data_IF_006666195767
#
_entry.id   IF_006666195767
#
_cell.length_a   1.000
_cell.length_b   1.000
_cell.length_c   1.000
_cell.angle_alpha   90.00
_cell.angle_beta   90.00
_cell.angle_gamma   90.00
#
_symmetry.space_group_name_H-M   'P 1'
#
loop_
_entity.id
_entity.type
_entity.pdbx_description
1 polymer ?
#
# COMPACT_ATOMS: atom_id res chain seq x y z
N UNK A 1 56.77 -7.60 19.96
CA UNK A 1 56.03 -8.50 19.68
C UNK A 1 55.04 -8.36 20.17
N UNK A 2 54.38 -7.59 18.66
CA UNK A 2 53.12 -7.23 18.87
C UNK A 2 51.96 -8.18 18.16
N UNK A 3 50.83 -8.59 19.17
CA UNK A 3 49.89 -9.83 18.76
C UNK A 3 48.89 -9.76 17.89
N UNK A 4 48.53 -10.79 17.49
CA UNK A 4 48.10 -11.02 16.17
C UNK A 4 46.38 -10.42 15.96
N UNK A 5 45.91 -9.73 14.90
CA UNK A 5 44.83 -9.02 15.25
C UNK A 5 43.42 -10.24 14.26
N UNK A 6 42.76 -10.59 15.44
CA UNK A 6 42.04 -11.87 15.12
C UNK A 6 40.89 -10.73 13.97
N UNK A 7 40.97 -11.27 12.43
CA UNK A 7 39.73 -10.41 11.14
C UNK A 7 38.54 -11.07 11.66
N UNK A 8 37.52 -10.80 11.96
CA UNK A 8 35.83 -11.62 12.83
C UNK A 8 35.00 -10.82 11.41
N UNK A 9 34.82 -11.66 10.64
CA UNK A 9 34.00 -11.43 8.94
C UNK A 9 32.54 -10.54 9.10
N UNK A 10 32.87 -9.65 8.66
CA UNK A 10 31.16 -8.67 7.59
C UNK A 10 30.37 -9.68 7.56
N UNK A 11 29.38 -10.05 8.20
CA UNK A 11 28.03 -10.64 7.12
C UNK A 11 26.94 -9.59 7.30
N UNK A 12 27.13 -9.06 6.10
CA UNK A 12 26.20 -7.83 6.19
C UNK A 12 24.69 -8.76 5.98
N UNK A 13 24.08 -8.27 6.98
CA UNK A 13 22.47 -8.10 7.34
C UNK A 13 21.91 -7.83 6.08
N UNK A 14 21.56 -8.02 4.66
CA UNK A 14 20.55 -6.93 4.36
C UNK A 14 19.34 -6.84 4.93
N UNK A 15 19.50 -6.47 5.63
CA UNK A 15 17.79 -5.83 6.13
C UNK A 15 17.11 -5.19 5.47
N UNK A 16 15.91 -6.39 4.87
CA UNK A 16 14.84 -5.61 4.13
C UNK A 16 13.98 -5.21 4.89
N UNK A 17 13.42 -3.85 5.67
CA UNK A 17 12.84 -3.58 5.99
C UNK A 17 11.11 -3.57 5.54
N UNK A 18 10.50 -4.24 6.85
CA UNK A 18 9.23 -4.78 6.44
C UNK A 18 8.95 -3.16 6.54
N UNK A 19 8.11 -2.56 5.36
CA UNK A 19 7.43 -1.82 5.79
C UNK A 19 6.01 -1.60 6.37
N UNK A 20 6.18 -1.68 7.24
CA UNK A 20 4.75 -1.73 8.04
C UNK A 20 4.01 -0.48 7.30
N UNK A 21 3.16 -1.00 6.85
CA UNK A 21 2.41 0.29 6.27
C UNK A 21 1.69 1.01 7.46
N UNK A 22 2.17 2.49 7.65
CA UNK A 22 1.12 3.49 8.34
C UNK A 22 -0.29 3.79 7.86
N UNK A 23 -0.98 3.85 8.40
CA UNK A 23 -2.45 4.50 8.56
C UNK A 23 -1.99 6.09 8.23
N UNK A 24 -0.99 6.36 8.79
CA UNK A 24 -0.64 7.77 8.23
C UNK A 24 -0.20 8.10 6.92
N UNK A 25 -0.14 7.16 6.11
CA UNK A 25 0.76 6.90 4.75
C UNK A 25 -0.90 7.05 4.02
N UNK A 26 -2.33 7.39 4.35
CA UNK A 26 -3.65 7.11 3.59
C UNK A 26 -3.82 9.06 3.67
N UNK A 27 -4.08 9.48 2.34
CA UNK A 27 -4.17 10.59 2.09
C UNK A 27 -6.01 10.93 2.14
N UNK A 28 -6.83 10.16 1.62
CA UNK A 28 -8.21 9.90 1.00
C UNK A 28 -9.10 8.55 1.15
N UNK A 29 -10.01 8.66 0.87
CA UNK A 29 -11.11 7.64 0.99
C UNK A 29 -12.15 7.94 -0.10
N UNK A 30 -12.12 7.16 -1.10
CA UNK A 30 -13.17 7.43 -2.21
C UNK A 30 -14.20 6.36 -2.60
N UNK A 31 -15.48 6.81 -2.08
CA UNK A 31 -16.66 5.49 -2.11
C UNK A 31 -16.73 5.52 -3.93
N UNK A 32 -16.89 4.48 -4.17
CA UNK A 32 -17.74 4.60 -6.05
C UNK A 32 -19.06 3.79 -6.05
N UNK A 33 -19.19 3.83 -6.75
CA UNK A 33 -20.77 4.26 -6.77
C UNK A 33 -20.98 2.55 -7.43
N UNK A 34 -20.45 1.75 -7.27
CA UNK A 34 -20.65 0.20 -6.90
C UNK A 34 -20.28 -0.62 -5.89
N UNK A 35 -19.84 0.22 -4.55
CA UNK A 35 -20.12 -0.26 -3.33
C UNK A 35 -18.84 -0.15 -2.74
N UNK A 36 -17.42 -0.14 -4.14
CA UNK A 36 -16.41 -0.25 -3.34
C UNK A 36 -15.42 1.04 -3.18
N UNK A 37 -14.64 1.21 -2.45
CA UNK A 37 -13.54 2.31 -2.00
C UNK A 37 -12.35 2.26 -2.16
N UNK A 38 -12.02 3.12 -3.29
CA UNK A 38 -10.79 3.24 -3.67
C UNK A 38 -9.57 4.14 -2.61
N UNK A 39 -8.37 3.62 -1.98
CA UNK A 39 -7.69 4.12 -0.86
C UNK A 39 -6.80 5.02 -1.65
N UNK A 40 -6.16 6.67 -1.74
CA UNK A 40 -5.37 7.44 -1.97
C UNK A 40 -4.26 7.66 -1.14
N UNK A 41 -3.22 7.17 -1.38
CA UNK A 41 -2.22 7.34 -0.52
C UNK A 41 -0.42 8.48 -0.97
N UNK A 42 -0.25 9.39 0.33
CA UNK A 42 0.16 10.65 0.24
C UNK A 42 1.11 10.77 -1.19
N UNK A 43 1.54 9.69 -1.59
CA UNK A 43 2.74 9.31 -2.50
C UNK A 43 1.55 9.12 -4.18
N UNK A 44 0.30 9.44 -4.06
CA UNK A 44 -0.83 9.79 -4.75
C UNK A 44 -1.24 8.26 -5.46
N UNK A 45 -0.70 7.44 -5.42
CA UNK A 45 -0.87 5.68 -5.56
C UNK A 45 -2.19 5.09 -4.74
N UNK A 46 -2.82 4.05 -5.40
CA UNK A 46 -4.04 4.42 -5.51
C UNK A 46 -4.28 2.59 -4.95
N UNK A 47 -5.17 1.90 -4.31
CA UNK A 47 -5.98 0.75 -4.46
C UNK A 47 -7.13 0.84 -3.60
N UNK A 48 -8.05 -0.42 -4.24
CA UNK A 48 -9.08 -0.84 -4.05
C UNK A 48 -9.45 -1.84 -2.99
N UNK A 49 -11.00 -1.62 -1.89
CA UNK A 49 -11.40 -2.31 -1.50
C UNK A 49 -12.90 -2.81 -2.08
N UNK A 50 -13.29 -3.88 -2.35
CA UNK A 50 -14.50 -4.39 -2.79
C UNK A 50 -15.15 -4.05 -2.16
N UNK A 51 -16.88 -4.20 -2.23
CA UNK A 51 -18.13 -3.71 -1.37
C UNK A 51 -17.95 -5.05 0.32
N UNK A 52 -17.35 -5.85 -0.24
CA UNK A 52 -17.07 -7.56 1.09
C UNK A 52 -16.15 -6.74 1.98
N UNK A 53 -15.12 -5.51 1.82
CA UNK A 53 -14.00 -5.70 2.94
C UNK A 53 -12.99 -6.29 2.52
N UNK A 54 -12.83 -6.81 0.89
CA UNK A 54 -11.28 -7.42 0.71
C UNK A 54 -9.98 -6.31 -0.42
N UNK A 55 -9.41 -6.15 -0.38
CA UNK A 55 -8.32 -5.62 -1.15
C UNK A 55 -8.48 -6.95 -2.65
N UNK A 56 -8.73 -5.97 -3.37
CA UNK A 56 -8.44 -6.15 -4.95
C UNK A 56 -7.93 -6.00 -6.07
N UNK A 57 -7.71 -6.44 -6.67
CA UNK A 57 -6.77 -5.90 -8.24
C UNK A 57 -7.84 -4.82 -8.73
N UNK A 58 -6.63 -3.89 -9.38
CA UNK A 58 -7.69 -3.04 -9.91
C UNK A 58 -6.47 -2.61 -11.54
N UNK A 59 -6.92 -2.70 -12.95
CA UNK A 59 -5.99 -2.22 -13.54
C UNK A 59 -5.32 -0.70 -13.82
N UNK A 60 -4.66 -0.61 -13.75
CA UNK A 60 -3.78 1.17 -13.98
C UNK A 60 -4.94 1.78 -15.00
N UNK A 61 -5.03 3.12 -14.98
CA UNK A 61 -5.59 3.61 -15.66
C UNK A 61 -7.11 3.46 -15.79
N UNK A 62 -7.44 2.35 -15.25
CA UNK A 62 -9.21 1.53 -15.22
C UNK A 62 -9.71 3.12 -14.52
N UNK A 63 -11.13 3.61 -15.20
CA UNK A 63 -12.06 4.21 -14.89
C UNK A 63 -12.82 3.81 -13.25
N UNK A 64 -12.78 5.24 -13.02
CA UNK A 64 -13.87 4.32 -11.65
C UNK A 64 -14.72 5.98 -11.83
N UNK A 65 -16.43 5.64 -11.32
CA UNK A 65 -17.11 6.12 -10.73
C UNK A 65 -17.57 6.51 -9.60
N UNK A 66 -16.72 7.79 -9.00
CA UNK A 66 -17.47 7.85 -7.37
C UNK A 66 -18.61 8.02 -7.14
N UNK A 67 -19.42 7.88 -5.80
CA UNK A 67 -20.27 8.38 -5.30
C UNK A 67 -21.15 9.83 -5.77
N UNK A 68 -20.07 10.50 -6.15
CA UNK A 68 -20.67 12.10 -6.12
C UNK A 68 -20.43 12.17 -7.79
N UNK A 69 -20.56 11.05 -8.66
CA UNK A 69 -20.83 11.07 -9.85
C UNK A 69 -19.26 11.59 -11.18
N UNK A 70 -18.13 11.47 -10.57
CA UNK A 70 -17.15 12.13 -10.78
C UNK A 70 -16.64 10.56 -11.46
N UNK A 71 -15.73 10.67 -12.24
CA UNK A 71 -14.79 9.60 -13.00
C UNK A 71 -13.03 10.10 -12.93
N UNK A 72 -13.04 9.28 -11.51
CA UNK A 72 -11.35 9.40 -11.79
C UNK A 72 -10.84 7.60 -11.93
N UNK A 73 -9.53 7.92 -12.48
CA UNK A 73 -8.57 7.22 -12.88
C UNK A 73 -7.57 6.22 -12.03
N UNK A 74 -7.45 5.05 -12.14
CA UNK A 74 -6.81 4.27 -11.26
C UNK A 74 -5.14 4.40 -11.57
N UNK A 75 -4.05 4.93 -9.91
CA UNK A 75 -2.88 5.11 -10.57
C UNK A 75 -2.31 4.16 -9.48
N UNK A 76 -1.22 3.25 -10.23
CA UNK A 76 -1.04 2.22 -9.18
C UNK A 76 -1.81 0.68 -9.27
N UNK A 77 -1.47 -0.09 -8.68
CA UNK A 77 -2.47 -1.08 -7.73
C UNK A 77 -2.15 -1.65 -6.70
N UNK A 78 -2.23 -0.71 -5.82
CA UNK A 78 -1.72 -1.14 -4.51
C UNK A 78 -2.34 -1.99 -3.62
N UNK A 79 -2.42 -3.79 -4.40
CA UNK A 79 -3.50 -4.30 -3.49
C UNK A 79 -2.66 -4.97 -1.99
N UNK A 80 -1.68 -4.89 -2.36
CA UNK A 80 -0.68 -5.46 -0.64
C UNK A 80 -1.05 -4.18 0.33
N UNK A 81 -1.24 -3.25 0.02
CA UNK A 81 -1.27 -1.94 0.44
C UNK A 81 -2.49 -1.76 1.53
N UNK A 82 -3.49 -1.83 0.70
CA UNK A 82 -4.97 -1.92 0.84
C UNK A 82 -4.95 -2.88 1.66
N UNK A 83 -4.72 -4.14 1.66
CA UNK A 83 -4.78 -5.70 2.42
C UNK A 83 -4.27 -5.56 3.89
N UNK A 84 -3.18 -4.66 4.34
CA UNK A 84 -2.24 -4.65 5.10
C UNK A 84 -3.06 -3.52 5.77
N UNK A 85 -3.98 -2.29 5.31
CA UNK A 85 -4.47 -1.65 6.14
C UNK A 85 -5.94 -1.99 6.71
N UNK A 86 -6.66 -3.10 5.88
CA UNK A 86 -7.81 -3.81 6.05
C UNK A 86 -7.66 -4.00 7.62
N UNK A 87 -6.78 -5.11 7.23
CA UNK A 87 -6.21 -6.05 8.66
C UNK A 87 -5.84 -5.37 9.78
N UNK A 88 -5.38 -3.99 9.43
CA UNK A 88 -5.46 -2.79 10.79
C UNK A 88 -6.63 -2.59 11.64
N UNK A 89 -7.53 -2.05 11.02
CA UNK A 89 -8.41 -1.74 10.86
C UNK A 89 -9.71 -2.70 10.98
N UNK A 90 -9.49 -3.84 11.28
CA UNK A 90 -10.40 -5.07 11.30
C UNK A 90 -9.66 -5.88 13.02
#
# INVERSE_FOLDING_TARGET
>A
MFKKFAVAGVTSLIAVSAFAMNPADLKETVALKDGSTVYVFLDGKMGMENPYGRAVPMPEGQAMVTADGKTVRMVGNEVARVSSLIQIES
#
